data_IF_050146046896
#
_entry.id   IF_050146046896
#
_cell.length_a   1.000
_cell.length_b   1.000
_cell.length_c   1.000
_cell.angle_alpha   90.00
_cell.angle_beta   90.00
_cell.angle_gamma   90.00
#
_symmetry.space_group_name_H-M   'P 1'
#
loop_
_entity.id
_entity.type
_entity.pdbx_description
1 polymer ?
#
# COMPACT_ATOMS: atom_id res chain seq x y z
N UNK A 1 21.54 -31.31 -19.08
CA UNK A 1 22.12 -29.48 -18.17
C UNK A 1 21.57 -28.45 -18.69
N UNK A 2 20.43 -28.29 -18.29
CA UNK A 2 19.90 -26.52 -18.92
C UNK A 2 20.98 -25.93 -18.49
N UNK A 3 21.15 -24.60 -19.52
CA UNK A 3 22.40 -23.49 -19.62
C UNK A 3 21.60 -22.72 -18.26
N UNK A 4 21.71 -22.15 -17.06
CA UNK A 4 21.85 -21.25 -15.90
C UNK A 4 21.47 -20.31 -16.62
N UNK A 5 21.86 -19.88 -17.71
CA UNK A 5 21.80 -18.46 -18.69
C UNK A 5 20.33 -18.30 -19.05
N UNK A 6 19.96 -19.10 -19.29
CA UNK A 6 18.64 -19.13 -20.26
C UNK A 6 17.42 -19.23 -19.34
N UNK A 7 17.37 -19.08 -17.97
CA UNK A 7 15.74 -19.52 -17.09
C UNK A 7 15.58 -17.87 -17.12
N UNK A 8 13.97 -17.64 -17.25
CA UNK A 8 12.87 -16.22 -17.05
C UNK A 8 12.90 -15.67 -15.47
N UNK A 9 13.08 -14.54 -15.13
CA UNK A 9 12.98 -14.45 -14.33
C UNK A 9 11.57 -14.32 -13.74
N UNK A 10 11.46 -15.18 -12.52
CA UNK A 10 9.97 -15.03 -11.87
C UNK A 10 9.75 -13.74 -11.21
N UNK A 11 8.49 -13.33 -11.89
CA UNK A 11 7.68 -12.18 -11.61
C UNK A 11 6.51 -12.38 -10.96
N UNK A 12 6.70 -11.69 -9.34
CA UNK A 12 5.06 -12.20 -8.19
C UNK A 12 4.62 -10.64 -8.20
N UNK A 13 3.13 -10.93 -8.43
CA UNK A 13 2.71 -9.84 -8.39
C UNK A 13 1.64 -10.49 -7.23
N UNK A 14 1.52 -9.18 -5.86
CA UNK A 14 0.99 -9.94 -4.64
C UNK A 14 0.16 -8.81 -4.35
N UNK A 15 -1.25 -9.08 -4.39
CA UNK A 15 -2.78 -8.09 -3.85
C UNK A 15 -2.55 -7.12 -3.25
N UNK A 16 -3.93 -7.19 -2.64
CA UNK A 16 -3.43 -6.27 -1.43
C UNK A 16 -4.19 -6.89 0.04
N UNK A 17 -3.45 -6.52 1.04
CA UNK A 17 -2.69 -6.75 2.20
C UNK A 17 -3.61 -6.92 3.51
N UNK A 18 -4.16 -5.26 3.18
CA UNK A 18 -4.76 -4.04 4.73
C UNK A 18 -4.93 -5.13 5.61
N UNK A 19 -3.73 -5.15 6.35
CA UNK A 19 -3.62 -5.29 8.01
C UNK A 19 -3.10 -6.36 7.68
N UNK A 20 -3.72 -7.85 6.96
CA UNK A 20 -3.72 -8.92 7.35
C UNK A 20 -2.58 -9.47 7.40
N UNK A 21 -1.71 -9.71 8.69
CA UNK A 21 -0.03 -10.36 8.46
C UNK A 21 -0.28 -12.01 8.50
N UNK A 22 -1.01 -12.32 9.04
CA UNK A 22 -1.03 -13.93 8.63
C UNK A 22 -1.07 -14.43 7.46
N UNK A 23 -2.36 -13.88 6.54
CA UNK A 23 -2.48 -13.85 5.08
C UNK A 23 -0.89 -13.62 4.59
N UNK A 24 -0.48 -12.69 5.09
CA UNK A 24 0.59 -12.40 3.91
C UNK A 24 1.64 -13.42 4.38
N UNK A 25 1.71 -14.05 5.81
CA UNK A 25 2.89 -14.72 5.64
C UNK A 25 2.59 -16.25 5.47
N UNK A 26 1.64 -16.40 5.23
CA UNK A 26 0.86 -17.72 4.87
C UNK A 26 1.34 -17.78 3.28
N UNK A 27 0.84 -16.70 2.46
CA UNK A 27 1.04 -16.73 1.17
C UNK A 27 2.45 -16.65 1.03
N UNK A 28 3.70 -16.14 1.29
CA UNK A 28 4.54 -15.87 1.37
C UNK A 28 5.49 -17.28 1.81
N UNK A 29 5.13 -17.65 2.93
CA UNK A 29 5.64 -19.40 2.72
C UNK A 29 5.45 -20.26 1.99
N UNK A 30 3.81 -19.96 1.65
CA UNK A 30 3.40 -21.00 0.27
C UNK A 30 4.15 -20.86 -1.10
N UNK A 31 4.85 -19.38 -1.37
CA UNK A 31 5.65 -18.46 -2.28
C UNK A 31 7.07 -19.88 -2.26
N UNK A 32 7.39 -19.63 -1.47
CA UNK A 32 8.97 -19.93 -1.04
C UNK A 32 9.14 -21.85 -1.18
N UNK A 33 7.67 -22.09 -0.70
CA UNK A 33 7.31 -23.47 -0.87
C UNK A 33 7.25 -24.28 -2.32
N UNK A 34 6.36 -23.48 -3.27
CA UNK A 34 6.17 -23.52 -4.43
C UNK A 34 6.65 -23.07 -5.64
N UNK A 35 7.72 -21.49 -5.92
CA UNK A 35 8.20 -21.66 -6.58
C UNK A 35 9.99 -22.09 -5.94
N UNK A 36 10.54 -22.50 -7.43
CA UNK A 36 11.83 -23.02 -6.97
C UNK A 36 13.38 -22.27 -6.30
N UNK A 37 13.88 -22.38 -5.69
CA UNK A 37 14.57 -21.77 -4.92
C UNK A 37 15.08 -20.72 -5.31
N UNK A 38 15.94 -21.35 -6.15
CA UNK A 38 17.11 -20.28 -7.16
C UNK A 38 16.23 -19.31 -7.96
N UNK A 39 14.84 -19.44 -8.56
CA UNK A 39 14.12 -18.44 -9.30
C UNK A 39 13.25 -17.66 -7.96
N UNK A 40 12.96 -17.83 -7.17
CA UNK A 40 12.31 -17.15 -5.60
C UNK A 40 13.53 -16.70 -5.62
N UNK A 41 14.90 -16.59 -5.12
CA UNK A 41 16.00 -15.82 -4.70
C UNK A 41 15.88 -14.81 -5.35
N UNK A 42 15.87 -15.01 -7.05
CA UNK A 42 16.40 -13.53 -7.82
C UNK A 42 15.54 -13.22 -8.10
N UNK A 43 13.56 -13.22 -8.11
CA UNK A 43 12.56 -12.64 -8.51
C UNK A 43 12.44 -11.58 -8.37
N UNK A 44 11.34 -10.48 -9.16
CA UNK A 44 10.68 -9.49 -9.06
C UNK A 44 9.51 -9.49 -8.00
N UNK A 45 9.61 -8.95 -7.04
CA UNK A 45 8.53 -8.89 -5.67
C UNK A 45 7.48 -7.71 -6.50
N UNK A 46 6.37 -7.68 -6.69
CA UNK A 46 5.31 -6.09 -6.96
C UNK A 46 4.65 -6.39 -5.98
N UNK A 47 4.32 -5.63 -5.09
CA UNK A 47 2.85 -5.18 -3.67
C UNK A 47 2.64 -4.47 -4.51
N UNK A 48 1.18 -4.94 -4.93
CA UNK A 48 0.11 -4.21 -5.84
C UNK A 48 -0.44 -2.62 -4.50
N UNK A 49 -0.41 -2.63 -3.78
CA UNK A 49 -0.64 -1.12 -2.78
C UNK A 49 -1.14 -1.88 -1.70
N UNK A 50 -2.12 -1.31 -1.12
CA UNK A 50 -3.33 -1.33 -0.24
C UNK A 50 -2.45 -2.42 1.20
N UNK A 51 -1.54 -1.77 1.77
CA UNK A 51 -1.23 -2.43 2.79
C UNK A 51 -1.52 -2.17 4.21
N UNK A 52 -2.11 -1.29 4.35
CA UNK A 52 -2.91 -0.95 5.55
C UNK A 52 -4.66 -1.12 5.51
N UNK A 53 -5.43 -0.67 6.42
CA UNK A 53 -6.69 -0.65 7.24
C UNK A 53 -7.45 -1.93 7.19
N UNK A 54 -8.70 -2.19 7.23
CA UNK A 54 -9.65 -3.18 7.66
C UNK A 54 -9.06 -4.16 8.21
N UNK A 55 -7.68 -4.76 8.25
CA UNK A 55 -7.08 -5.77 9.18
C UNK A 55 -6.42 -5.18 10.38
N UNK A 56 -6.18 -5.93 11.54
CA UNK A 56 -5.71 -5.79 12.47
C UNK A 56 -3.94 -4.68 12.74
N UNK A 57 -3.45 -5.76 12.05
CA UNK A 57 -1.93 -5.62 12.17
C UNK A 57 -1.27 -4.63 11.11
N UNK A 58 -1.42 -3.43 10.77
CA UNK A 58 -1.38 -2.98 9.67
C UNK A 58 0.32 -2.54 10.02
N UNK A 59 0.60 -2.21 11.00
CA UNK A 59 2.19 -2.06 11.99
C UNK A 59 2.83 -3.05 11.27
N UNK A 60 2.36 -4.77 11.62
CA UNK A 60 3.45 -5.23 11.38
C UNK A 60 3.67 -5.79 9.77
N UNK A 61 2.73 -5.71 9.71
CA UNK A 61 2.92 -5.94 7.77
C UNK A 61 3.71 -4.86 7.28
N UNK A 62 3.59 -3.57 7.49
CA UNK A 62 4.88 -2.72 7.20
C UNK A 62 5.85 -3.03 7.53
N UNK A 63 6.44 -3.80 8.96
CA UNK A 63 7.37 -3.40 9.59
C UNK A 63 8.18 -5.26 8.90
N UNK A 64 7.00 -6.02 8.09
CA UNK A 64 7.43 -7.57 7.13
C UNK A 64 7.78 -7.04 5.92
N UNK A 65 6.98 -5.83 5.18
CA UNK A 65 7.50 -5.44 3.94
C UNK A 65 9.27 -4.61 3.91
N UNK A 66 9.44 -3.66 4.86
CA UNK A 66 10.58 -3.04 5.17
C UNK A 66 11.17 -3.90 5.39
N UNK A 67 11.51 -5.34 6.31
CA UNK A 67 12.33 -5.94 6.12
C UNK A 67 12.91 -6.87 4.88
N UNK A 68 11.85 -6.99 4.08
CA UNK A 68 12.03 -8.05 2.65
C UNK A 68 13.55 -7.15 1.98
N UNK A 69 13.59 -6.86 1.66
CA UNK A 69 14.72 -6.15 0.91
C UNK A 69 16.58 -6.83 1.70
N UNK A 70 16.33 -7.01 3.31
CA UNK A 70 17.10 -7.15 4.28
C UNK A 70 17.16 -9.09 3.92
N UNK A 71 16.44 -9.45 4.15
CA UNK A 71 16.15 -11.04 4.03
C UNK A 71 16.13 -11.75 2.67
N UNK A 72 15.77 -11.06 1.55
CA UNK A 72 15.71 -11.15 0.37
C UNK A 72 17.20 -10.38 -0.85
N UNK A 73 18.05 -10.19 -0.93
CA UNK A 73 19.63 -9.25 -1.12
C UNK A 73 19.54 -9.18 -3.14
N UNK A 74 19.25 -10.55 -3.06
CA UNK A 74 18.89 -11.02 -4.54
C UNK A 74 17.65 -10.55 -5.17
N UNK A 75 16.16 -10.39 -4.44
CA UNK A 75 15.11 -9.72 -4.78
C UNK A 75 15.65 -8.38 -5.33
N UNK A 76 14.45 -8.45 -6.84
CA UNK A 76 13.88 -7.06 -6.54
C UNK A 76 12.77 -6.42 -6.19
N UNK A 77 12.73 -5.59 -5.07
CA UNK A 77 11.25 -5.71 -4.37
C UNK A 77 10.19 -4.40 -5.16
N UNK A 78 9.55 -4.22 -5.02
CA UNK A 78 8.47 -2.91 -5.34
C UNK A 78 7.21 -3.17 -5.09
N UNK A 79 7.21 -1.44 -4.24
CA UNK A 79 5.71 -1.30 -3.54
C UNK A 79 5.21 -0.32 -4.03
N UNK A 80 3.98 -0.33 -4.41
CA UNK A 80 2.84 0.28 -5.14
C UNK A 80 2.36 1.20 -4.14
N UNK A 81 2.00 2.61 -3.94
CA UNK A 81 1.28 3.11 -3.72
C UNK A 81 -0.28 2.49 -3.79
N UNK A 82 -1.05 2.22 -2.84
CA UNK A 82 -2.98 2.04 -2.91
C UNK A 82 -3.35 3.44 -2.82
N UNK A 83 -4.46 3.15 -2.72
CA UNK A 83 -5.16 4.69 -2.17
C UNK A 83 -5.34 4.77 -1.08
N UNK A 84 -5.34 3.62 -0.13
CA UNK A 84 -5.14 3.52 1.21
C UNK A 84 -3.28 4.03 1.89
N UNK A 85 -2.92 3.55 1.29
CA UNK A 85 -1.47 4.01 1.46
C UNK A 85 -1.24 5.56 1.38
N UNK A 86 -1.92 5.75 0.18
CA UNK A 86 -1.78 7.71 -0.22
C UNK A 86 -2.13 8.41 0.99
N UNK A 87 -3.55 7.57 1.44
CA UNK A 87 -4.49 8.41 2.15
C UNK A 87 -3.92 8.31 3.62
N UNK A 88 -3.49 7.50 3.82
CA UNK A 88 -2.64 7.23 5.41
C UNK A 88 -1.19 8.15 5.29
N UNK A 89 -0.48 8.21 4.74
CA UNK A 89 0.90 8.82 3.99
C UNK A 89 0.41 10.50 4.24
N UNK A 90 -0.74 10.77 3.23
CA UNK A 90 -1.61 12.07 3.48
C UNK A 90 -1.37 12.34 5.39
N UNK A 91 -2.32 11.43 5.62
CA UNK A 91 -2.89 12.08 7.46
C UNK A 91 -1.46 12.16 8.06
N UNK A 92 -0.46 11.20 8.25
CA UNK A 92 1.13 11.94 8.80
C UNK A 92 1.88 12.72 8.32
N UNK A 93 1.48 13.28 7.17
CA UNK A 93 2.44 14.47 6.65
C UNK A 93 3.93 13.88 5.82
N UNK A 94 3.56 12.59 5.32
CA UNK A 94 4.97 11.90 4.29
C UNK A 94 4.51 11.75 3.04
N UNK A 95 3.28 12.32 2.03
CA UNK A 95 3.26 12.46 0.92
C UNK A 95 4.24 13.63 0.01
N UNK A 96 4.72 12.63 -0.81
CA UNK A 96 6.00 13.23 -1.62
C UNK A 96 5.03 14.22 -2.34
N UNK A 97 5.74 15.00 -2.84
CA UNK A 97 5.61 16.39 -3.96
C UNK A 97 4.62 18.08 -2.63
N UNK A 98 4.75 18.82 -3.92
CA UNK A 98 4.09 20.13 -3.38
C UNK A 98 2.55 19.59 -3.61
N UNK A 99 1.80 20.19 -2.92
CA UNK A 99 0.23 20.68 -3.50
C UNK A 99 -0.02 21.37 -2.49
N UNK A 100 -1.16 22.33 -2.89
CA UNK A 100 -1.55 23.12 -1.83
C UNK A 100 -3.11 22.45 -1.25
N UNK A 101 -3.03 22.12 -0.02
CA UNK A 101 -3.74 21.40 0.86
C UNK A 101 -5.39 21.57 0.73
N UNK A 102 -5.75 22.94 0.59
CA UNK A 102 -7.03 23.55 0.60
C UNK A 102 -7.71 23.37 -1.01
N UNK A 103 -6.66 23.57 -2.13
CA UNK A 103 -7.09 23.36 -3.28
C UNK A 103 -7.50 21.68 -3.77
N UNK A 104 -7.21 20.58 -3.22
CA UNK A 104 -7.27 19.53 -2.73
C UNK A 104 -9.15 18.62 -2.42
N UNK A 105 -9.26 20.15 -1.64
CA UNK A 105 -10.64 19.70 -1.01
C UNK A 105 -11.70 20.29 -1.78
N UNK A 106 -11.91 21.09 -2.90
CA UNK A 106 -12.35 21.88 -3.63
C UNK A 106 -13.71 21.32 -4.41
N UNK A 107 -13.17 20.08 -4.93
CA UNK A 107 -13.70 19.31 -5.22
C UNK A 107 -15.41 18.64 -4.65
N UNK A 108 -15.06 18.67 -3.83
CA UNK A 108 -15.77 17.64 -2.79
C UNK A 108 -15.71 17.96 -1.29
N UNK A 109 -15.77 19.86 -1.52
CA UNK A 109 -16.18 20.13 0.23
C UNK A 109 -18.01 19.72 0.75
N UNK A 110 -18.65 19.73 -0.32
CA UNK A 110 -20.00 18.94 -0.18
C UNK A 110 -19.97 17.99 0.93
N UNK A 111 -19.34 16.96 0.54
CA UNK A 111 -18.98 15.61 1.47
C UNK A 111 -18.54 16.35 3.20
N UNK A 112 -18.33 17.11 3.68
CA UNK A 112 -16.84 17.42 4.15
C UNK A 112 -17.70 16.78 5.48
N UNK A 113 -19.13 17.55 5.95
CA UNK A 113 -19.88 17.00 7.42
C UNK A 113 -20.45 15.63 6.61
N UNK A 114 -21.07 15.37 5.36
CA UNK A 114 -20.67 13.82 5.41
C UNK A 114 -20.55 12.68 5.90
N UNK A 115 -19.61 12.81 5.54
CA UNK A 115 -17.97 12.09 5.58
C UNK A 115 -16.75 12.56 6.85
N UNK A 116 -17.50 13.55 7.85
CA UNK A 116 -16.96 13.90 9.15
C UNK A 116 -15.73 13.51 8.67
N UNK A 117 -15.26 14.40 7.46
CA UNK A 117 -13.31 14.73 7.71
C UNK A 117 -12.79 15.04 9.23
N UNK A 118 -11.51 14.55 8.81
CA UNK A 118 -10.39 15.40 10.00
C UNK A 118 -10.18 16.37 10.05
N UNK A 119 -10.26 17.35 11.31
CA UNK A 119 -10.44 18.65 12.06
C UNK A 119 -10.05 19.00 12.72
N UNK A 120 -8.68 18.19 13.33
CA UNK A 120 -7.74 18.00 14.14
C UNK A 120 -6.87 18.42 14.06
N UNK A 121 -5.23 18.60 14.66
CA UNK A 121 -4.47 19.05 14.47
C UNK A 121 -3.29 18.66 13.09
N UNK A 122 -3.22 19.49 12.56
CA UNK A 122 -2.53 20.12 11.32
C UNK A 122 -3.81 19.67 10.21
N UNK A 123 -4.76 19.69 10.40
CA UNK A 123 -5.83 19.30 9.08
C UNK A 123 -5.06 20.36 8.03
N UNK A 124 -4.89 21.73 8.43
CA UNK A 124 -4.88 22.43 7.85
C UNK A 124 -3.61 22.49 6.44
N UNK A 125 -2.92 21.67 6.39
CA UNK A 125 -2.05 21.34 5.22
C UNK A 125 -1.97 20.16 4.83
N UNK A 126 -3.40 19.32 5.23
CA UNK A 126 -3.52 18.05 4.85
C UNK A 126 -4.24 17.73 4.01
N UNK A 127 -3.50 16.95 2.66
CA UNK A 127 -4.31 16.47 1.63
C UNK A 127 -5.75 15.78 2.07
N UNK A 128 -7.16 16.03 1.00
CA UNK A 128 -8.08 15.90 1.20
C UNK A 128 -8.36 14.37 1.61
N UNK A 129 -7.57 13.60 0.71
CA UNK A 129 -7.26 11.79 1.51
C UNK A 129 -7.10 11.87 2.55
N UNK A 130 -6.05 12.02 3.16
CA UNK A 130 -5.99 12.03 5.02
C UNK A 130 -6.82 12.58 5.70
N UNK A 131 -7.46 13.51 5.46
CA UNK A 131 -8.82 14.04 6.02
C UNK A 131 -9.53 12.99 6.09
N UNK A 132 -9.88 12.32 5.07
CA UNK A 132 -10.98 11.56 5.11
C UNK A 132 -11.11 10.28 5.82
N UNK A 133 -9.34 10.21 5.47
CA UNK A 133 -8.83 8.63 6.22
C UNK A 133 -9.02 8.87 8.19
N UNK A 134 -8.53 9.99 8.56
CA UNK A 134 -8.69 10.30 9.79
C UNK A 134 -9.61 10.68 10.29
N UNK A 135 -11.13 10.60 9.18
CA UNK A 135 -12.06 11.64 9.72
C UNK A 135 -12.65 10.17 10.95
N UNK A 136 -14.11 10.70 10.80
CA UNK A 136 -15.16 10.01 11.81
C UNK A 136 -16.58 10.01 11.06
N UNK A 137 -16.94 8.58 10.36
CA UNK A 137 -17.80 8.24 9.58
C UNK A 137 -19.05 8.33 10.22
N UNK A 138 -20.24 8.72 10.67
CA UNK A 138 -21.13 8.25 11.46
C UNK A 138 -22.34 7.28 10.62
N UNK A 139 -22.46 5.83 11.90
CA UNK A 139 -22.54 4.87 11.71
C UNK A 139 -24.35 4.74 11.41
N UNK A 140 -25.07 6.23 11.41
CA UNK A 140 -26.26 7.20 10.60
C UNK A 140 -26.59 6.64 9.36
N UNK A 141 -25.54 6.46 8.88
CA UNK A 141 -26.12 5.61 7.55
C UNK A 141 -26.25 4.04 7.22
N UNK A 142 -26.39 3.46 7.91
CA UNK A 142 -26.35 2.05 7.37
C UNK A 142 -25.21 1.44 7.04
N UNK A 143 -23.89 2.04 6.85
CA UNK A 143 -22.99 1.11 6.56
C UNK A 143 -21.87 1.02 7.91
N UNK A 144 -21.51 -0.31 7.54
CA UNK A 144 -20.77 -0.44 8.92
C UNK A 144 -19.36 -0.47 8.69
N UNK A 145 -19.02 0.85 8.50
CA UNK A 145 -17.44 1.35 8.72
C UNK A 145 -16.85 1.36 10.09
N UNK A 146 -15.47 0.73 9.95
CA UNK A 146 -14.66 0.79 11.21
C UNK A 146 -14.08 2.14 11.57
N UNK A 147 -14.81 3.47 11.90
CA UNK A 147 -14.14 4.97 12.40
C UNK A 147 -14.16 5.35 10.95
N UNK A 148 -13.96 5.16 9.66
CA UNK A 148 -13.50 5.71 8.61
C UNK A 148 -14.27 5.48 7.00
N UNK A 149 -14.42 6.32 5.79
CA UNK A 149 -14.38 5.72 4.45
C UNK A 149 -13.66 4.31 4.43
N UNK A 150 -12.19 4.73 5.17
CA UNK A 150 -11.52 3.67 4.74
C UNK A 150 -10.81 2.43 5.20
N UNK A 151 -11.99 2.30 6.50
CA UNK A 151 -11.61 1.57 7.24
C UNK A 151 -10.53 1.26 8.02
N UNK A 152 -10.17 2.82 8.95
CA UNK A 152 -9.40 3.39 9.01
C UNK A 152 -8.76 3.10 10.52
N UNK A 153 -9.74 2.63 11.23
CA UNK A 153 -9.54 2.63 12.85
C UNK A 153 -8.48 1.08 13.13
N UNK A 154 -8.77 0.31 12.44
CA UNK A 154 -7.37 -1.18 13.04
C UNK A 154 -6.02 -0.60 12.67
N UNK A 155 -5.80 0.70 11.64
CA UNK A 155 -4.54 0.72 11.17
C UNK A 155 -4.44 1.63 12.85
N UNK A 156 -4.72 2.68 12.99
CA UNK A 156 -4.66 3.50 14.56
C UNK A 156 -4.48 2.41 15.60
N UNK A 157 -5.73 1.87 15.36
CA UNK A 157 -5.11 0.35 16.71
C UNK A 157 -3.77 -0.16 16.52
N UNK A 158 -3.29 -0.55 15.50
CA UNK A 158 -2.77 -1.09 15.84
C UNK A 158 -0.72 -0.66 15.82
N UNK A 159 -0.90 0.58 16.03
CA UNK A 159 0.05 1.56 16.44
C UNK A 159 -0.22 1.86 18.03
N UNK A 160 -1.53 1.39 18.25
CA UNK A 160 -1.68 1.83 19.97
C UNK A 160 -2.05 3.15 20.30
N UNK A 161 -3.32 3.53 19.13
CA UNK A 161 -3.62 4.99 19.19
C UNK A 161 -5.06 4.85 19.12
N UNK A 162 -5.84 5.51 19.95
CA UNK A 162 -7.40 5.78 19.20
C UNK A 162 -7.61 6.35 17.59
N UNK A 163 -8.53 5.60 17.24
CA UNK A 163 -8.73 6.12 15.50
C UNK A 163 -8.59 7.84 15.63
N UNK A 164 -8.64 8.62 14.85
CA UNK A 164 -8.96 9.82 14.34
C UNK A 164 -7.73 10.56 15.55
N UNK A 165 -6.64 10.05 16.18
CA UNK A 165 -5.77 10.72 17.33
C UNK A 165 -4.43 11.13 16.31
N UNK A 166 -4.54 12.48 16.48
CA UNK A 166 -2.89 13.34 16.01
C UNK A 166 -2.11 12.81 16.74
N UNK A 167 -1.91 11.74 17.68
CA UNK A 167 -0.81 11.17 17.99
C UNK A 167 -0.49 9.70 17.53
N UNK A 168 -1.46 9.92 16.42
CA UNK A 168 -0.46 9.11 15.60
C UNK A 168 0.75 9.06 14.44
N UNK A 169 0.18 10.45 14.77
CA UNK A 169 1.73 11.27 13.65
C UNK A 169 3.07 11.04 14.13
N UNK A 170 3.11 10.82 15.64
CA UNK A 170 4.09 11.16 16.66
C UNK A 170 4.38 9.62 16.62
N UNK A 171 3.57 8.60 17.00
CA UNK A 171 4.23 6.88 16.99
C UNK A 171 4.31 5.79 15.77
N UNK A 172 3.76 6.50 14.56
CA UNK A 172 4.16 6.31 13.52
C UNK A 172 5.72 6.30 13.48
N UNK A 173 6.70 4.94 13.33
CA UNK A 173 8.13 5.21 13.62
C UNK A 173 8.66 5.54 11.98
N UNK A 174 9.87 6.08 12.32
CA UNK A 174 10.41 7.46 11.16
C UNK A 174 11.00 5.99 9.95
N UNK A 175 11.21 4.94 9.78
CA UNK A 175 11.63 4.01 9.06
C UNK A 175 10.12 3.59 8.49
N UNK A 176 8.84 3.63 8.83
CA UNK A 176 7.57 3.63 8.58
C UNK A 176 7.12 4.82 7.41
N UNK A 177 7.15 5.85 8.21
CA UNK A 177 6.95 6.66 7.20
C UNK A 177 7.99 6.95 6.30
N UNK A 178 8.95 6.61 6.19
CA UNK A 178 10.23 6.58 4.89
C UNK A 178 9.82 5.52 4.25
N UNK A 179 9.28 4.16 4.79
CA UNK A 179 8.42 3.42 3.50
C UNK A 179 7.18 3.95 3.09
N UNK A 180 6.50 4.52 3.85
CA UNK A 180 5.28 5.33 3.17
C UNK A 180 5.60 6.33 1.89
N UNK A 181 6.81 7.33 2.12
CA UNK A 181 7.00 8.03 1.21
C UNK A 181 7.78 7.74 0.05
N UNK A 182 8.63 6.22 0.26
CA UNK A 182 9.18 5.65 -1.02
C UNK A 182 8.11 4.87 -1.96
N UNK A 183 7.05 4.55 -1.19
CA UNK A 183 6.52 3.66 -2.59
C UNK A 183 6.06 4.86 -3.88
N UNK A 184 5.75 3.89 -4.83
CA UNK A 184 6.06 4.16 -5.93
C UNK A 184 4.48 4.42 -6.52
N UNK A 185 3.65 5.40 -7.20
CA UNK A 185 2.36 5.42 -7.60
C UNK A 185 2.47 3.85 -9.07
N UNK A 186 3.38 3.77 -10.11
CA UNK A 186 3.71 3.29 -10.69
C UNK A 186 4.79 2.86 -10.84
N UNK A 187 4.83 1.60 -11.85
CA UNK A 187 6.61 0.70 -11.92
C UNK A 187 6.15 -0.14 -13.52
N UNK A 188 7.02 -0.02 -14.08
CA UNK A 188 7.50 -0.34 -15.35
C UNK A 188 8.85 -1.25 -15.49
N UNK A 189 8.37 -2.66 -16.18
CA UNK A 189 9.23 -2.83 -16.49
C UNK A 189 9.61 -3.97 -18.00
N UNK A 190 10.38 -3.74 -18.56
CA UNK A 190 10.58 -3.15 -19.88
C UNK A 190 10.35 -4.48 -20.56
N UNK A 191 10.88 -6.13 -20.01
CA UNK A 191 10.71 -7.04 -20.30
C UNK A 191 10.48 -8.09 -19.45
N UNK A 192 9.36 -8.87 -19.21
CA UNK A 192 8.89 -10.03 -18.58
C UNK A 192 8.17 -10.99 -19.27
N UNK A 193 8.22 -11.85 -19.22
CA UNK A 193 8.03 -13.01 -20.01
C UNK A 193 6.30 -13.38 -19.23
N UNK A 194 4.97 -14.14 -19.92
CA UNK A 194 4.58 -14.71 -19.56
C UNK A 194 3.55 -15.97 -20.44
N UNK A 195 3.38 -16.80 -20.03
CA UNK A 195 2.58 -17.88 -20.84
C UNK A 195 1.72 -17.88 -21.66
N UNK A 196 1.11 -18.12 -22.74
CA UNK A 196 0.10 -17.78 -23.42
C UNK A 196 -0.59 -18.91 -24.33
N UNK A 197 -1.29 -18.86 -24.59
CA UNK A 197 -2.16 -20.10 -25.64
C UNK A 197 -0.84 -20.41 -26.66
N UNK A 198 0.23 -19.10 -27.42
CA UNK A 198 1.18 -19.59 -28.36
C UNK A 198 2.02 -19.61 -27.80
N UNK A 199 2.63 -20.06 -26.62
CA UNK A 199 3.77 -20.12 -26.19
C UNK A 199 3.58 -18.70 -25.04
N UNK A 200 5.00 -18.77 -24.73
CA UNK A 200 5.96 -17.76 -23.69
C UNK A 200 6.04 -17.02 -24.74
N UNK A 201 5.77 -15.46 -24.06
CA UNK A 201 6.24 -14.06 -24.38
C UNK A 201 6.73 -13.22 -23.79
N UNK A 202 7.39 -12.13 -24.21
CA UNK A 202 7.80 -11.17 -23.48
C UNK A 202 7.36 -9.93 -23.75
N UNK A 203 7.07 -9.44 -22.66
CA UNK A 203 6.14 -8.30 -22.82
C UNK A 203 6.73 -7.13 -22.04
N UNK A 204 6.44 -5.80 -22.12
CA UNK A 204 6.16 -4.92 -21.15
C UNK A 204 5.37 -4.72 -20.10
N UNK A 205 5.49 -4.45 -18.98
CA UNK A 205 4.71 -4.75 -17.70
C UNK A 205 4.26 -2.91 -16.80
N UNK A 206 3.17 -2.91 -16.86
CA UNK A 206 3.09 -1.76 -15.72
C UNK A 206 2.49 -2.31 -15.00
N UNK A 207 2.53 -1.57 -13.72
CA UNK A 207 2.11 -1.94 -12.44
C UNK A 207 1.36 -0.98 -11.77
N UNK A 208 0.30 -0.58 -11.52
CA UNK A 208 -0.41 0.54 -11.09
C UNK A 208 -1.59 0.05 -10.15
N UNK A 209 -1.86 0.72 -9.11
CA UNK A 209 -2.92 -0.02 -7.88
C UNK A 209 -3.97 -0.10 -8.60
N UNK A 210 -4.58 1.03 -9.43
CA UNK A 210 -6.47 0.83 -9.76
C UNK A 210 -6.38 0.44 -11.59
N UNK A 211 -5.61 1.47 -11.90
CA UNK A 211 -5.60 1.34 -13.64
C UNK A 211 -4.83 2.72 -14.60
N UNK A 212 -5.22 2.67 -15.50
CA UNK A 212 -4.90 3.62 -16.28
C UNK A 212 -6.10 4.18 -17.08
N UNK A 213 -6.33 5.66 -16.85
CA UNK A 213 -7.63 6.13 -17.87
C UNK A 213 -7.25 6.05 -19.11
N UNK A 214 -8.80 6.10 -19.89
CA UNK A 214 -8.55 6.26 -21.74
C UNK A 214 -7.68 7.59 -22.01
N UNK A 215 -7.21 7.07 -22.84
CA UNK A 215 -5.89 8.40 -23.64
C UNK A 215 -7.02 8.66 -24.84
#
# INVERSE_FOLDING_TARGET
MADPSNKLRTVICVGDIHGYLTKLLNLWSNLQSQIDPDSFNTATIIILGDYCDRGPDTRKVIEFLISLPKRYPNQKHVFLSGNHEFAFAGFIGVLAGEFEAKETWKEYAENEEIEGWYKGEGYEKMHLQGRIWGGWFDVAQGIDCKGAIFDAAPTFGSYGVTHGSSELMKVVPEDHKKFLADVVWVHEEDDVSIETQEGVKHCKLIAVHAGLEKG
#
